data_IF_300007865117
#
_entry.id   IF_300007865117
#
_cell.length_a   1.000
_cell.length_b   1.000
_cell.length_c   1.000
_cell.angle_alpha   90.00
_cell.angle_beta   90.00
_cell.angle_gamma   90.00
#
_symmetry.space_group_name_H-M   'P 1'
#
loop_
_entity.id
_entity.type
_entity.pdbx_description
1 polymer ?
#
# COMPACT_ATOMS: atom_id res chain seq x y z
N UNK A 1 -12.99 -6.48 3.32
CA UNK A 1 -11.73 -5.43 3.30
C UNK A 1 -11.45 -4.97 2.08
N UNK A 2 -11.53 -4.40 1.24
CA UNK A 2 -10.89 -3.72 -0.26
C UNK A 2 -9.38 -3.51 -0.01
N UNK A 3 -8.46 -4.23 -0.19
CA UNK A 3 -7.32 -4.28 -0.55
C UNK A 3 -6.45 -3.47 -2.21
N UNK A 4 -7.51 -3.28 -3.04
CA UNK A 4 -7.16 -3.37 -4.70
C UNK A 4 -6.87 -1.77 -4.82
N UNK A 5 -7.07 -1.14 -4.36
CA UNK A 5 -6.42 -0.07 -4.11
C UNK A 5 -5.69 0.77 -3.57
N UNK A 6 -4.89 -0.60 -2.46
CA UNK A 6 -3.67 -0.32 -1.52
C UNK A 6 -2.63 -0.93 -2.22
N UNK A 7 -1.40 -0.29 -1.79
CA UNK A 7 0.05 -0.32 -2.74
C UNK A 7 0.83 0.01 -1.80
N UNK A 8 1.33 -1.02 -1.49
CA UNK A 8 3.09 -1.46 -1.22
C UNK A 8 4.15 -0.78 -2.36
N UNK A 9 5.12 -0.29 -1.45
CA UNK A 9 6.20 0.83 -2.33
C UNK A 9 7.33 0.21 -1.91
N UNK A 10 8.00 -0.53 -2.81
CA UNK A 10 9.40 -0.84 -1.69
C UNK A 10 10.70 0.17 -1.76
N UNK A 11 11.24 0.49 -0.32
CA UNK A 11 12.33 1.35 -0.11
C UNK A 11 11.23 2.36 0.69
N UNK A 12 9.97 2.86 0.60
CA UNK A 12 9.18 3.90 1.06
C UNK A 12 8.83 3.18 1.99
N UNK A 13 8.25 3.34 3.74
CA UNK A 13 7.84 3.12 5.00
C UNK A 13 6.30 3.26 4.40
N UNK A 14 5.56 2.34 4.51
CA UNK A 14 3.75 2.43 5.08
C UNK A 14 3.13 2.21 3.82
N UNK A 15 1.85 2.40 3.48
CA UNK A 15 1.00 1.61 2.83
C UNK A 15 0.79 3.18 2.06
N UNK A 16 -0.01 2.67 0.55
CA UNK A 16 -0.33 4.02 -0.10
C UNK A 16 -1.78 3.84 -0.75
N UNK A 17 -2.64 4.82 -1.11
CA UNK A 17 -3.67 4.03 -1.94
C UNK A 17 -3.87 4.88 -2.83
N UNK A 18 -3.55 4.46 -4.05
CA UNK A 18 -3.75 4.95 -5.30
C UNK A 18 -5.24 5.52 -5.60
N UNK A 19 -4.77 6.96 -6.47
CA UNK A 19 -5.71 7.95 -6.47
C UNK A 19 -5.68 8.01 -7.79
N UNK A 20 -4.68 8.41 -8.48
CA UNK A 20 -4.55 8.33 -10.09
C UNK A 20 -3.72 7.75 -10.77
N UNK A 21 -4.06 7.31 -11.98
CA UNK A 21 -2.48 6.50 -13.12
C UNK A 21 -2.61 7.60 -13.78
N UNK A 22 -1.31 7.81 -14.15
CA UNK A 22 -0.84 8.89 -15.13
C UNK A 22 0.22 8.18 -16.14
N UNK A 23 0.17 8.78 -17.17
CA UNK A 23 1.21 7.80 -18.38
C UNK A 23 2.79 7.63 -17.85
N UNK A 24 3.52 8.05 -17.26
CA UNK A 24 4.72 7.79 -16.72
C UNK A 24 4.44 7.34 -15.02
N UNK A 25 3.53 6.94 -14.42
CA UNK A 25 3.54 6.28 -13.40
C UNK A 25 2.30 6.59 -12.55
N UNK A 26 1.45 6.92 -11.03
CA UNK A 26 0.31 6.64 -10.91
C UNK A 26 0.79 8.26 -9.53
N UNK A 27 -0.25 8.78 -8.83
CA UNK A 27 -0.04 9.81 -7.97
C UNK A 27 -0.87 8.66 -6.80
N UNK A 28 -0.44 8.51 -5.42
CA UNK A 28 -0.65 7.56 -4.58
C UNK A 28 -0.35 8.23 -3.17
N UNK A 29 -1.72 8.04 -2.32
CA UNK A 29 -1.77 8.93 -1.33
C UNK A 29 -1.00 8.26 0.15
N UNK A 30 -0.07 8.91 0.68
CA UNK A 30 0.21 8.02 2.00
C UNK A 30 -0.74 7.75 2.73
N UNK A 31 -0.45 6.43 3.44
CA UNK A 31 -1.92 6.48 4.62
C UNK A 31 -1.24 6.62 6.02
N UNK A 32 0.06 7.09 6.11
CA UNK A 32 0.41 7.19 7.28
C UNK A 32 0.18 9.13 7.59
N UNK A 33 0.71 9.70 6.35
CA UNK A 33 0.69 11.18 6.70
C UNK A 33 -0.52 11.96 5.53
N UNK A 34 -1.34 11.03 4.87
CA UNK A 34 -2.05 11.66 4.16
C UNK A 34 -1.63 12.82 3.15
N UNK A 35 -0.23 12.43 2.54
CA UNK A 35 0.22 13.39 1.64
C UNK A 35 0.48 12.50 0.32
N UNK A 36 0.19 12.81 -0.90
CA UNK A 36 0.41 12.41 -1.82
C UNK A 36 1.26 12.43 -2.45
N UNK A 37 2.50 11.40 -3.07
CA UNK A 37 3.43 10.96 -3.69
C UNK A 37 3.10 11.05 -5.15
N UNK A 38 4.01 11.28 -6.23
CA UNK A 38 4.38 10.41 -7.31
C UNK A 38 5.18 9.75 -7.49
N UNK A 39 4.48 7.88 -8.07
CA UNK A 39 5.70 6.89 -7.99
C UNK A 39 5.34 6.86 -9.58
N UNK A 40 6.92 6.50 -10.00
CA UNK A 40 6.93 5.84 -11.67
C UNK A 40 6.95 4.79 -11.98
N UNK A 41 6.21 4.62 -12.97
CA UNK A 41 6.33 3.11 -13.27
C UNK A 41 7.53 2.32 -13.11
N UNK A 42 8.93 2.79 -12.74
CA UNK A 42 10.18 2.00 -12.31
C UNK A 42 10.30 1.56 -11.27
N UNK A 43 9.46 1.99 -9.81
CA UNK A 43 9.50 1.91 -8.83
C UNK A 43 8.78 0.66 -8.72
N UNK A 44 9.56 -0.35 -7.87
CA UNK A 44 8.57 -1.80 -7.43
C UNK A 44 7.18 -1.41 -6.39
N UNK A 45 6.29 -1.44 -7.35
CA UNK A 45 4.97 -1.42 -5.98
C UNK A 45 3.96 -2.74 -6.57
N UNK A 46 3.68 -3.15 -5.12
CA UNK A 46 2.84 -4.28 -5.19
C UNK A 46 1.60 -3.83 -4.48
N UNK A 47 0.20 -4.41 -5.19
CA UNK A 47 -0.73 -4.41 -4.83
C UNK A 47 -1.00 -5.03 -4.05
N UNK A 48 -1.55 -4.54 -2.44
CA UNK A 48 -1.93 -5.96 -1.72
C UNK A 48 -3.18 -6.67 -1.89
N UNK A 49 -3.88 -6.44 -3.13
CA UNK A 49 -4.75 -7.64 -3.42
C UNK A 49 -4.29 -8.91 -4.36
N UNK A 50 -2.92 -8.37 -4.92
CA UNK A 50 -1.76 -9.27 -5.73
C UNK A 50 -1.17 -10.25 -4.76
N UNK A 51 -0.65 -9.76 -3.64
CA UNK A 51 -0.32 -10.59 -3.02
C UNK A 51 -1.11 -11.75 -2.30
N UNK A 52 -0.24 -12.83 -2.19
CA UNK A 52 -0.74 -13.91 -1.64
C UNK A 52 0.20 -14.94 -0.55
N UNK A 53 0.03 -15.55 0.79
CA UNK A 53 0.83 -16.00 1.29
C UNK A 53 0.68 -17.39 0.71
N UNK A 54 1.75 -18.26 0.67
CA UNK A 54 2.12 -19.32 0.21
C UNK A 54 1.62 -20.27 1.49
N UNK A 55 1.19 -21.40 1.41
CA UNK A 55 0.31 -22.50 2.17
C UNK A 55 1.15 -23.67 1.77
N UNK A 56 0.82 -24.94 2.76
CA UNK A 56 1.11 -26.03 2.14
C UNK A 56 0.11 -26.78 1.15
N UNK A 57 -1.28 -25.98 0.91
CA UNK A 57 -2.26 -26.47 0.16
C UNK A 57 -1.51 -25.81 -1.10
N UNK A 58 -1.03 -24.46 -1.09
CA UNK A 58 -1.09 -23.60 -2.43
C UNK A 58 -1.00 -22.29 -2.06
N UNK A 59 -1.71 -21.23 -2.22
CA UNK A 59 -1.34 -19.65 -1.72
C UNK A 59 -3.11 -19.10 -1.07
N UNK A 60 -2.84 -18.37 -0.18
CA UNK A 60 -3.94 -17.82 0.65
C UNK A 60 -3.82 -16.49 -0.13
N UNK A 61 -4.96 -15.60 -0.47
CA UNK A 61 -4.93 -14.36 -0.72
C UNK A 61 -4.38 -13.03 1.17
N UNK A 62 -3.64 -12.32 0.63
CA UNK A 62 -3.32 -11.32 1.98
C UNK A 62 -4.61 -10.51 2.55
N UNK A 63 -5.87 -10.75 1.71
CA UNK A 63 -7.35 -10.48 2.57
C UNK A 63 -7.95 -11.16 3.52
N UNK A 64 -7.65 -12.57 3.04
CA UNK A 64 -8.14 -13.45 3.44
C UNK A 64 -7.43 -13.59 4.96
N UNK A 65 -5.63 -13.12 4.91
CA UNK A 65 -4.86 -13.95 6.10
C UNK A 65 -5.36 -12.33 7.08
N UNK A 66 -5.36 -11.13 6.45
CA UNK A 66 -5.77 -10.08 7.02
C UNK A 66 -7.44 -10.43 7.46
N UNK A 67 -7.89 -10.84 7.40
CA UNK A 67 -9.21 -11.00 8.08
C UNK A 67 -9.18 -12.26 9.39
N UNK A 68 -8.72 -13.11 8.84
CA UNK A 68 -8.19 -13.81 10.30
C UNK A 68 -8.09 -13.42 10.94
N UNK A 69 -6.84 -12.47 11.06
CA UNK A 69 -6.37 -11.66 12.36
C UNK A 69 -7.40 -10.63 12.73
N UNK A 70 -8.08 -9.92 11.74
CA UNK A 70 -9.55 -8.98 12.25
C UNK A 70 -10.31 -9.79 13.37
N UNK A 71 -10.57 -11.15 12.55
CA UNK A 71 -11.37 -12.44 13.60
C UNK A 71 -10.96 -12.61 14.94
N UNK A 72 -9.13 -12.78 14.88
CA UNK A 72 -9.00 -13.64 16.45
C UNK A 72 -8.72 -11.92 17.14
N UNK A 73 -8.50 -10.67 16.59
CA UNK A 73 -8.18 -9.72 17.36
C UNK A 73 -9.42 -8.84 18.11
N UNK A 74 -10.81 -9.25 17.41
CA UNK A 74 -11.92 -8.78 17.54
C UNK A 74 -12.05 -6.88 16.77
N UNK A 75 -11.61 -7.12 15.72
CA UNK A 75 -11.03 -5.40 14.49
C UNK A 75 -10.03 -4.61 15.98
N UNK A 76 -9.55 -5.31 16.31
CA UNK A 76 -8.52 -4.70 17.28
C UNK A 76 -7.25 -4.64 16.69
N UNK A 77 -5.87 -4.15 17.30
CA UNK A 77 -4.82 -3.76 16.78
C UNK A 77 -3.77 -5.37 16.86
N UNK A 78 -3.29 -6.20 15.97
CA UNK A 78 -2.80 -7.63 16.09
C UNK A 78 -1.02 -6.77 16.70
N UNK A 79 -0.59 -7.91 17.41
CA UNK A 79 0.88 -7.47 17.75
C UNK A 79 1.80 -6.60 17.13
N UNK A 80 3.03 -5.85 17.84
CA UNK A 80 3.55 -5.20 17.25
C UNK A 80 4.49 -5.96 16.16
N UNK A 81 4.87 -5.61 14.99
CA UNK A 81 5.55 -5.87 14.13
C UNK A 81 7.01 -5.51 14.70
N UNK A 82 7.25 -5.15 15.75
CA UNK A 82 8.60 -5.09 16.29
C UNK A 82 9.22 -5.95 17.05
N UNK A 83 8.23 -7.26 17.69
CA UNK A 83 8.37 -8.09 18.80
C UNK A 83 9.63 -9.36 17.67
N UNK A 84 9.86 -10.10 18.85
CA UNK A 84 10.91 -11.19 18.37
C UNK A 84 10.20 -12.12 17.17
N UNK A 85 11.01 -12.70 16.71
CA UNK A 85 10.54 -13.35 15.50
C UNK A 85 9.98 -14.33 15.74
N UNK A 86 10.51 -15.42 16.82
CA UNK A 86 9.65 -15.99 17.42
C UNK A 86 8.32 -15.84 17.62
N UNK A 87 8.25 -15.24 18.25
CA UNK A 87 6.94 -14.22 18.97
C UNK A 87 5.74 -14.13 17.40
N UNK A 88 6.59 -13.88 16.92
CA UNK A 88 5.55 -13.29 15.75
C UNK A 88 5.20 -14.00 14.54
N UNK A 89 6.17 -15.37 14.71
CA UNK A 89 6.13 -16.69 14.00
C UNK A 89 4.58 -17.49 14.64
N UNK A 90 4.89 -17.73 15.95
CA UNK A 90 3.87 -18.28 16.92
C UNK A 90 2.34 -17.67 16.56
N UNK A 91 2.45 -16.49 17.05
CA UNK A 91 1.01 -15.73 16.97
C UNK A 91 0.38 -15.85 15.03
N UNK A 92 1.76 -15.84 13.98
CA UNK A 92 1.29 -16.41 12.67
C UNK A 92 0.64 -17.74 12.52
N UNK A 93 1.41 -18.47 13.14
CA UNK A 93 0.62 -20.42 13.45
C UNK A 93 -0.66 -20.03 13.61
N UNK A 94 -0.83 -19.17 14.93
CA UNK A 94 -2.17 -19.77 15.57
C UNK A 94 -3.63 -19.03 14.60
N UNK A 95 -3.17 -17.89 13.54
CA UNK A 95 -3.81 -17.27 12.79
C UNK A 95 -3.96 -17.98 11.62
N UNK A 96 -3.12 -18.84 11.07
CA UNK A 96 -2.82 -19.43 9.52
C UNK A 96 -2.10 -20.55 9.80
N UNK A 97 -2.39 -21.73 10.60
CA UNK A 97 -1.58 -23.04 10.81
C UNK A 97 -1.16 -23.71 10.13
N UNK A 98 -1.48 -23.50 8.57
CA UNK A 98 -1.36 -24.37 7.46
C UNK A 98 -0.48 -23.31 6.38
N UNK A 99 0.28 -22.36 6.92
CA UNK A 99 1.09 -21.67 6.34
C UNK A 99 2.87 -22.12 6.19
N UNK A 100 2.99 -22.18 4.94
CA UNK A 100 4.61 -23.08 4.46
C UNK A 100 5.52 -22.14 5.21
N UNK A 101 6.25 -22.62 6.40
CA UNK A 101 7.45 -21.82 6.98
C UNK A 101 8.66 -21.98 6.22
N UNK A 102 9.07 -22.27 4.81
CA UNK A 102 9.78 -22.66 4.47
C UNK A 102 10.30 -21.17 3.19
N UNK A 103 8.65 -20.78 3.18
CA UNK A 103 8.62 -19.65 1.86
C UNK A 103 8.07 -18.54 2.41
N UNK A 104 7.22 -18.60 3.67
CA UNK A 104 7.35 -17.53 4.73
C UNK A 104 8.37 -16.98 5.60
N UNK A 105 8.99 -15.84 5.06
CA UNK A 105 9.91 -15.50 6.48
C UNK A 105 9.39 -15.18 7.38
N UNK A 106 10.07 -14.75 8.31
CA UNK A 106 9.46 -13.57 9.20
C UNK A 106 9.60 -12.38 9.38
N UNK A 107 10.82 -11.69 8.14
CA UNK A 107 10.26 -10.36 7.63
C UNK A 107 9.34 -10.32 6.53
N UNK A 108 8.15 -11.02 6.41
CA UNK A 108 6.90 -10.84 5.32
C UNK A 108 5.73 -10.96 6.39
N UNK A 109 6.17 -11.82 7.86
CA UNK A 109 5.01 -11.71 8.30
C UNK A 109 5.52 -10.55 9.31
N UNK A 110 6.40 -9.91 9.51
CA UNK A 110 6.13 -8.59 9.89
C UNK A 110 5.92 -7.22 9.18
N UNK A 111 6.16 -7.73 8.07
CA UNK A 111 5.33 -6.82 6.90
C UNK A 111 3.71 -6.44 6.73
N UNK A 112 3.61 -8.06 6.88
CA UNK A 112 1.84 -8.63 6.95
C UNK A 112 1.66 -7.88 8.45
N UNK A 113 1.92 -8.00 9.29
CA UNK A 113 1.50 -7.28 10.84
C UNK A 113 1.24 -5.81 10.79
N UNK A 114 2.30 -5.63 10.39
CA UNK A 114 2.51 -3.34 10.11
C UNK A 114 1.67 -3.11 9.08
N UNK A 115 1.45 -4.28 7.91
CA UNK A 115 0.32 -3.47 7.49
C UNK A 115 -1.11 -3.52 7.80
N UNK A 116 -1.69 -4.83 8.50
CA UNK A 116 -2.61 -4.79 8.89
C UNK A 116 -3.01 -3.91 10.15
N UNK A 117 -1.77 -3.73 11.17
CA UNK A 117 -1.95 -2.27 11.78
C UNK A 117 -2.40 -0.96 11.47
N UNK A 118 -1.64 -0.69 10.66
CA UNK A 118 -1.71 0.48 9.49
C UNK A 118 -3.16 0.67 9.21
N UNK A 119 -3.70 -0.30 8.61
CA UNK A 119 -5.05 -0.14 7.56
C UNK A 119 -6.00 -0.35 8.97
N UNK A 120 -6.13 -0.84 9.93
CA UNK A 120 -6.75 -1.09 11.09
C UNK A 120 -6.66 0.62 12.14
N UNK A 121 -5.74 0.96 12.64
CA UNK A 121 -5.47 2.82 12.77
C UNK A 121 -6.49 3.41 11.81
N UNK A 122 -6.85 2.68 10.17
CA UNK A 122 -7.42 4.00 9.41
C UNK A 122 -8.78 3.61 9.33
N UNK A 123 -9.52 2.29 10.15
CA UNK A 123 -10.50 1.83 9.81
C UNK A 123 -10.81 1.26 8.67
N UNK A 124 -10.21 0.85 7.95
CA UNK A 124 -10.44 0.69 6.58
C UNK A 124 -9.87 -1.04 6.76
N UNK A 125 -9.93 -1.96 8.05
CA UNK A 125 -10.43 -3.15 8.25
C UNK A 125 -11.93 -3.48 8.44
N UNK A 126 -12.54 -3.76 7.74
CA UNK A 126 -14.03 -4.01 7.39
C UNK A 126 -14.67 -5.72 6.76
N UNK A 127 -14.88 -5.80 7.60
CA UNK A 127 -16.19 -6.80 6.92
C UNK A 127 -16.57 -6.92 5.69
N UNK A 128 -16.94 -8.13 4.80
CA UNK A 128 -16.85 -8.40 3.37
C UNK A 128 -18.27 -8.22 3.34
N UNK A 129 -19.11 -6.54 3.29
CA UNK A 129 -20.52 -6.68 3.11
C UNK A 129 -20.19 -5.24 2.38
N UNK A 130 -21.29 -4.77 1.44
CA UNK A 130 -20.86 -3.63 0.56
C UNK A 130 -21.00 -2.27 1.31
N UNK A 131 -20.01 -0.97 0.62
CA UNK A 131 -19.96 0.20 0.64
C UNK A 131 -21.14 0.44 0.69
N UNK A 132 -21.90 1.84 2.07
CA UNK A 132 -21.45 3.07 1.77
C UNK A 132 -20.75 4.15 2.39
N UNK A 133 -20.01 5.33 2.34
CA UNK A 133 -19.68 6.37 2.75
C UNK A 133 -18.12 6.73 2.85
N UNK A 134 -17.96 7.67 1.94
CA UNK A 134 -17.91 8.66 1.35
C UNK A 134 -17.12 10.12 2.48
N UNK A 135 -16.73 10.58 2.49
CA UNK A 135 -16.76 11.89 2.35
C UNK A 135 -15.01 12.33 2.80
N UNK A 136 -13.90 13.13 2.09
CA UNK A 136 -14.92 14.48 1.67
C UNK A 136 -13.82 14.72 0.53
N UNK A 137 -14.79 15.04 -0.39
CA UNK A 137 -14.76 16.28 -1.61
C UNK A 137 -13.82 17.40 -1.13
N UNK A 138 -12.72 17.53 -1.86
CA UNK A 138 -13.13 19.14 -2.29
C UNK A 138 -11.59 19.69 -3.20
N UNK A 139 -11.94 19.42 -4.04
CA UNK A 139 -11.41 20.32 -5.42
C UNK A 139 -11.87 21.05 -5.69
N UNK A 140 -11.68 22.78 -5.49
CA UNK A 140 -11.84 23.46 -6.51
C UNK A 140 -10.61 23.59 -7.68
N UNK A 141 -11.07 23.97 -9.26
CA UNK A 141 -10.49 23.90 -10.29
C UNK A 141 -10.86 25.05 -10.61
N UNK A 142 -9.85 25.73 -11.54
CA UNK A 142 -9.67 27.28 -12.48
C UNK A 142 -8.91 28.45 -11.37
N UNK A 143 -8.17 29.54 -11.98
CA UNK A 143 -8.28 29.49 -13.43
C UNK A 143 -6.67 30.25 -13.73
N UNK A 144 -6.25 30.53 -14.72
CA UNK A 144 -5.43 30.71 -15.37
C UNK A 144 -4.46 32.06 -15.42
N UNK A 145 -2.69 31.54 -15.43
CA UNK A 145 -1.78 32.19 -16.49
C UNK A 145 -1.56 32.19 -17.85
N UNK A 146 -1.99 31.71 -18.52
CA UNK A 146 -1.44 31.79 -20.01
C UNK A 146 0.05 32.64 -19.97
N UNK A 147 1.24 32.81 -20.73
CA UNK A 147 1.99 33.30 -21.79
C UNK A 147 3.20 31.91 -22.08
N UNK A 148 3.04 31.50 -23.71
CA UNK A 148 3.88 31.54 -24.36
C UNK A 148 3.80 32.48 -25.59
N UNK A 149 4.65 32.46 -26.11
CA UNK A 149 5.73 32.43 -26.77
C UNK A 149 6.72 33.27 -27.36
N UNK A 150 7.85 31.96 -27.59
CA UNK A 150 8.96 32.58 -28.72
C UNK A 150 10.01 33.29 -28.17
N UNK A 151 10.85 33.05 -28.08
CA UNK A 151 12.16 33.24 -29.25
C UNK A 151 13.40 32.70 -29.35
N UNK A 152 13.69 31.93 -30.74
CA UNK A 152 15.04 31.32 -31.57
C UNK A 152 16.17 32.46 -30.73
N UNK A 153 17.30 32.01 -30.77
CA UNK A 153 18.49 32.48 -30.31
C UNK A 153 19.64 31.26 -31.31
N UNK A 154 19.39 31.51 -32.28
CA UNK A 154 20.50 30.90 -33.35
C UNK A 154 21.65 32.60 -33.75
N UNK A 155 22.67 32.42 -33.05
CA UNK A 155 23.55 33.50 -34.11
C UNK A 155 25.01 33.01 -33.41
N UNK A 156 25.63 32.91 -34.02
CA UNK A 156 27.27 33.33 -33.97
C UNK A 156 27.88 33.48 -33.35
N UNK A 157 28.82 32.52 -32.70
CA UNK A 157 30.49 33.33 -32.49
C UNK A 157 31.75 32.66 -33.59
N UNK A 158 31.75 33.28 -34.54
CA UNK A 158 33.22 33.32 -35.38
C UNK A 158 33.78 34.08 -34.73
N UNK A 159 35.28 33.97 -35.00
CA UNK A 159 36.62 34.87 -35.04
C UNK A 159 37.54 33.70 -34.03
N UNK A 160 38.31 33.72 -33.77
CA UNK A 160 39.84 34.14 -34.58
C UNK A 160 40.77 32.92 -34.77
#
# INVERSE_FOLDING_TARGET
>A
MNLEKILAISGKPGLYALKVQTRTGFVAESLIDGKKITVSLKSNVSLLSEISIYTYEGEKPLSEVMQLIAIKEDKGPAISHKEDNATLTAYFKEVLPQYDEERVYPSDIKKVLNWYNMLQAKGLVTDLAPAPAESKEETPVLEETKKAPAKKAKAAAEKK
#
